data_IF_575145410840
#
_entry.id   IF_575145410840
#
_cell.length_a   1.000
_cell.length_b   1.000
_cell.length_c   1.000
_cell.angle_alpha   90.00
_cell.angle_beta   90.00
_cell.angle_gamma   90.00
#
_symmetry.space_group_name_H-M   'P 1'
#
loop_
_entity.id
_entity.type
_entity.pdbx_description
1 polymer ?
#
# COMPACT_ATOMS: atom_id res chain seq x y z
N UNK A 1 -3.41 -18.89 -30.34
CA UNK A 1 -3.81 -18.53 -28.51
C UNK A 1 -3.11 -16.48 -28.77
N UNK A 2 -4.15 -15.28 -28.79
CA UNK A 2 -3.82 -14.16 -29.12
C UNK A 2 -2.88 -13.99 -28.00
N UNK A 3 -2.02 -13.70 -28.28
CA UNK A 3 -0.75 -13.24 -26.94
C UNK A 3 -1.32 -11.19 -26.85
N UNK A 4 -2.36 -11.88 -25.54
CA UNK A 4 -2.87 -10.62 -25.05
C UNK A 4 -1.81 -9.40 -24.31
N UNK A 5 -0.56 -8.64 -25.19
CA UNK A 5 -0.06 -7.76 -25.06
C UNK A 5 -0.59 -7.19 -23.84
N UNK A 6 0.50 -6.93 -22.53
CA UNK A 6 0.08 -6.12 -21.30
C UNK A 6 -0.45 -5.14 -21.37
N UNK A 7 -1.47 -4.37 -20.92
CA UNK A 7 -2.12 -3.50 -21.10
C UNK A 7 -1.41 -2.25 -19.81
N UNK A 8 -0.61 -1.83 -20.30
CA UNK A 8 0.58 -0.46 -19.48
C UNK A 8 -0.97 0.11 -18.27
N UNK A 9 -0.58 0.61 -17.09
CA UNK A 9 -1.44 1.12 -16.43
C UNK A 9 -0.23 1.97 -15.93
N UNK A 10 -1.07 3.06 -15.14
CA UNK A 10 -0.50 4.62 -14.43
C UNK A 10 -0.45 3.71 -12.49
N UNK A 11 0.80 4.19 -12.13
CA UNK A 11 0.72 3.58 -11.37
C UNK A 11 1.24 4.11 -10.34
N UNK A 12 0.95 4.71 -9.01
CA UNK A 12 2.11 5.40 -7.68
C UNK A 12 2.53 4.21 -7.30
N UNK A 13 3.73 4.46 -7.24
CA UNK A 13 5.24 4.07 -6.43
C UNK A 13 5.29 4.57 -5.17
N UNK A 14 5.31 3.74 -4.20
CA UNK A 14 5.71 4.02 -3.04
C UNK A 14 6.27 3.23 -1.60
N UNK A 15 6.89 3.24 -0.33
CA UNK A 15 7.45 2.66 0.20
C UNK A 15 6.62 2.87 1.29
N UNK A 16 6.34 1.75 2.01
CA UNK A 16 5.81 1.34 3.22
C UNK A 16 6.67 2.37 4.57
N UNK A 17 5.86 3.42 5.01
CA UNK A 17 6.76 3.61 6.26
C UNK A 17 7.08 3.24 7.46
N UNK A 18 8.51 3.75 7.87
CA UNK A 18 9.16 2.70 8.72
C UNK A 18 8.69 2.52 10.51
N UNK A 19 8.04 3.65 10.65
CA UNK A 19 7.22 3.68 12.12
C UNK A 19 6.02 4.33 12.12
N UNK A 20 4.76 4.17 12.61
CA UNK A 20 3.35 4.32 12.78
C UNK A 20 3.12 4.53 14.21
N UNK A 21 2.44 6.01 14.15
CA UNK A 21 2.17 5.95 15.97
C UNK A 21 0.54 5.84 15.49
N UNK A 22 0.33 4.78 16.60
CA UNK A 22 -0.86 4.35 16.87
C UNK A 22 -1.71 3.96 18.10
N UNK A 23 -3.00 3.64 18.15
CA UNK A 23 -3.71 3.31 19.45
C UNK A 23 -4.33 5.48 19.93
N UNK A 24 -4.98 5.70 21.23
CA UNK A 24 -5.82 6.60 21.49
C UNK A 24 -4.20 7.01 21.91
N UNK A 25 -3.69 9.06 21.86
CA UNK A 25 -2.78 9.77 21.59
C UNK A 25 -1.88 9.47 20.85
N UNK A 26 -1.53 8.36 20.11
CA UNK A 26 -0.41 8.55 19.21
C UNK A 26 0.98 7.41 20.17
N UNK A 27 0.83 6.80 21.23
CA UNK A 27 1.76 6.76 22.19
C UNK A 27 2.33 5.28 21.43
N UNK A 28 1.75 4.08 20.80
CA UNK A 28 2.13 3.05 19.97
C UNK A 28 3.26 3.05 19.10
N UNK A 29 4.21 2.58 19.22
CA UNK A 29 4.99 2.41 17.46
C UNK A 29 4.55 1.48 16.96
N UNK A 30 4.12 1.22 15.84
CA UNK A 30 4.22 0.27 14.94
C UNK A 30 5.27 0.08 13.90
N UNK A 31 5.60 -1.07 13.40
CA UNK A 31 6.66 -1.07 12.65
C UNK A 31 6.21 -1.37 10.95
N UNK A 32 6.02 -0.83 10.10
CA UNK A 32 5.24 -1.20 8.48
C UNK A 32 3.92 -1.89 9.11
N UNK A 33 3.26 -2.32 8.04
CA UNK A 33 2.17 -2.90 8.38
C UNK A 33 1.98 -4.83 8.38
N UNK A 34 1.15 -5.36 8.59
CA UNK A 34 0.76 -6.65 8.67
C UNK A 34 1.49 -7.30 7.63
N UNK A 35 1.17 -6.84 6.97
CA UNK A 35 1.08 -7.28 5.26
C UNK A 35 2.55 -7.27 4.75
N UNK A 36 3.18 -5.98 5.14
CA UNK A 36 4.42 -5.14 4.54
C UNK A 36 5.50 -5.11 5.59
N UNK A 37 6.89 -5.27 5.27
CA UNK A 37 7.64 -4.80 6.39
C UNK A 37 8.04 -3.28 5.72
N UNK A 38 8.93 -2.71 6.94
CA UNK A 38 9.33 -1.64 7.02
C UNK A 38 9.98 -0.91 5.78
N UNK A 39 9.89 0.18 4.72
CA UNK A 39 10.64 0.58 3.70
C UNK A 39 10.24 -0.55 2.35
N UNK A 40 9.13 -1.50 2.30
CA UNK A 40 8.95 -2.15 1.17
C UNK A 40 8.07 -1.48 0.53
N UNK A 41 8.73 -1.43 -1.02
CA UNK A 41 8.21 -1.01 -2.07
C UNK A 41 6.79 -1.36 -2.35
N UNK A 42 5.90 -0.32 -2.94
CA UNK A 42 4.68 -1.40 -3.43
C UNK A 42 4.24 -0.15 -4.19
N UNK A 43 3.25 -0.39 -5.25
CA UNK A 43 2.32 -0.25 -6.51
C UNK A 43 1.27 0.25 -6.04
N UNK A 44 0.87 1.02 -6.53
CA UNK A 44 -0.76 1.37 -5.99
C UNK A 44 -1.52 1.54 -7.30
N UNK A 45 -2.59 0.65 -7.67
CA UNK A 45 -3.32 0.99 -8.98
C UNK A 45 -5.02 1.21 -8.43
N UNK A 46 -5.98 1.65 -9.85
CA UNK A 46 -6.71 1.72 -9.68
C UNK A 46 -7.09 2.98 -8.24
N UNK A 47 -6.09 4.33 -7.63
CA UNK A 47 -6.66 5.13 -6.99
C UNK A 47 -6.05 6.06 -8.05
N UNK A 48 -7.38 7.75 -7.24
CA UNK A 48 -7.95 8.98 -7.17
C UNK A 48 -7.44 9.65 -5.81
N UNK A 49 -6.87 10.60 -5.69
CA UNK A 49 -6.95 11.68 -5.24
C UNK A 49 -8.36 12.17 -4.28
N UNK A 50 -8.67 12.11 -3.38
CA UNK A 50 -10.28 12.12 -3.06
C UNK A 50 -11.00 10.98 -2.53
N UNK A 51 -10.44 9.57 -3.28
CA UNK A 51 -11.08 8.44 -2.87
C UNK A 51 -10.91 7.81 -2.01
N UNK A 52 -12.42 7.54 -1.09
CA UNK A 52 -12.30 6.85 0.35
C UNK A 52 -12.59 5.11 0.05
N UNK A 53 -12.09 4.49 -0.90
CA UNK A 53 -12.59 3.17 -1.28
C UNK A 53 -11.22 2.26 -1.28
N UNK A 54 -11.17 1.18 -1.30
CA UNK A 54 -10.31 0.34 -1.47
C UNK A 54 -9.82 0.25 -2.24
N UNK A 55 -8.12 0.15 -2.37
CA UNK A 55 -7.17 0.41 -3.11
C UNK A 55 -6.46 -1.01 -3.50
N UNK A 56 -6.02 -1.17 -4.75
CA UNK A 56 -4.96 -2.01 -5.36
C UNK A 56 -3.78 -1.83 -4.97
N UNK A 57 -2.90 -2.87 -3.70
CA UNK A 57 -1.78 -2.52 -3.34
C UNK A 57 -0.85 -3.94 -3.93
N UNK A 58 0.20 -3.59 -4.62
CA UNK A 58 1.01 -4.88 -4.98
C UNK A 58 2.21 -4.63 -4.22
N UNK A 59 2.98 -5.75 -3.93
CA UNK A 59 4.25 -5.62 -2.76
C UNK A 59 4.73 -6.81 -2.53
N UNK A 60 5.83 -6.82 -1.95
CA UNK A 60 6.59 -8.04 -1.69
C UNK A 60 6.26 -8.31 -0.04
N UNK A 61 5.95 -9.10 -0.11
CA UNK A 61 4.77 -10.00 1.30
C UNK A 61 6.05 -10.40 2.90
N UNK A 62 5.53 -9.81 3.51
CA UNK A 62 6.35 -9.13 5.12
C UNK A 62 6.97 -10.97 5.32
N UNK A 63 5.32 -12.20 5.08
CA UNK A 63 5.75 -13.36 5.73
C UNK A 63 6.04 -14.34 4.81
N UNK A 64 5.67 -14.70 3.72
CA UNK A 64 5.93 -14.90 2.60
C UNK A 64 7.00 -14.47 1.77
N UNK A 65 7.68 -13.40 1.88
CA UNK A 65 8.75 -13.50 1.13
C UNK A 65 8.04 -13.47 -0.90
N UNK A 66 6.89 -13.16 -1.16
CA UNK A 66 6.46 -13.40 -2.24
C UNK A 66 5.62 -12.05 -2.48
N UNK A 67 5.36 -11.88 -3.78
CA UNK A 67 4.60 -10.57 -4.76
C UNK A 67 3.23 -10.99 -4.26
N UNK A 68 2.38 -10.16 -3.22
CA UNK A 68 1.14 -10.28 -3.32
C UNK A 68 0.09 -9.27 -3.58
N UNK A 69 -0.65 -9.02 -4.21
CA UNK A 69 -1.91 -8.27 -4.21
C UNK A 69 -2.77 -8.34 -3.35
N UNK A 70 -3.12 -7.08 -3.02
CA UNK A 70 -4.17 -7.02 -1.25
C UNK A 70 -4.69 -5.74 -2.11
N UNK A 71 -6.24 -6.00 -1.35
CA UNK A 71 -7.07 -4.35 -1.19
C UNK A 71 -6.87 -4.19 -0.12
N UNK A 72 -6.62 -2.91 0.06
CA UNK A 72 -6.45 -2.08 1.23
C UNK A 72 -7.37 -0.89 1.06
N UNK A 73 -8.14 -0.60 2.43
CA UNK A 73 -9.17 0.48 2.73
C UNK A 73 -7.89 1.67 3.28
N UNK A 74 -7.69 2.52 2.01
CA UNK A 74 -7.17 4.01 2.58
C UNK A 74 -8.10 5.30 3.41
N UNK A 75 -7.77 5.23 4.65
CA UNK A 75 -8.88 6.32 4.85
C UNK A 75 -8.46 7.53 4.51
N UNK A 76 -8.88 8.11 3.97
CA UNK A 76 -8.71 9.86 3.40
C UNK A 76 -8.60 10.56 4.45
N UNK A 77 -7.32 10.50 4.57
CA UNK A 77 -6.37 11.90 5.07
C UNK A 77 -5.68 12.54 4.04
N UNK A 78 -5.70 13.78 3.72
CA UNK A 78 -5.69 14.74 3.21
C UNK A 78 -3.90 14.42 2.88
N UNK A 79 -3.31 13.41 2.74
CA UNK A 79 -2.24 13.86 2.70
C UNK A 79 -1.21 12.40 2.13
N UNK A 80 -0.21 12.51 1.14
CA UNK A 80 0.15 11.51 0.09
C UNK A 80 0.97 10.68 1.24
N UNK A 81 1.04 10.53 3.09
CA UNK A 81 1.48 9.67 3.34
C UNK A 81 0.48 8.39 3.32
N UNK A 82 0.41 7.61 2.14
CA UNK A 82 -0.12 6.28 1.47
C UNK A 82 0.24 5.42 2.28
N UNK A 83 -0.12 4.66 3.22
CA UNK A 83 0.49 3.90 4.09
C UNK A 83 0.53 4.11 5.49
N UNK A 84 -0.64 3.97 6.36
CA UNK A 84 -0.18 3.57 7.91
C UNK A 84 1.14 3.53 8.22
#
# INVERSE_FOLDING_TARGET
MDHLEPIPLWTLVANIKQEISYGQGKIETRYGTKQFSPGTKVYIIDWYAGMCQDITVIGLSRDTKKLITLLSLVFCQNKADVLW
#
